data_IF_734624216393
#
_entry.id   IF_734624216393
#
_cell.length_a   1.000
_cell.length_b   1.000
_cell.length_c   1.000
_cell.angle_alpha   90.00
_cell.angle_beta   90.00
_cell.angle_gamma   90.00
#
_symmetry.space_group_name_H-M   'P 1'
#
loop_
_entity.id
_entity.type
_entity.pdbx_description
1 polymer ?
#
# COMPACT_ATOMS: atom_id res chain seq x y z
N UNK A 1 -11.24 -5.44 -23.51
CA UNK A 1 -11.16 -5.28 -21.91
C UNK A 1 -9.85 -4.92 -21.43
N UNK A 2 -10.21 -3.92 -21.18
CA UNK A 2 -8.90 -3.36 -20.20
C UNK A 2 -8.71 -4.11 -18.90
N UNK A 3 -7.17 -3.96 -18.43
CA UNK A 3 -6.79 -4.16 -17.08
C UNK A 3 -6.45 -2.69 -16.50
N UNK A 4 -6.79 -1.94 -15.21
CA UNK A 4 -6.30 -0.61 -15.14
C UNK A 4 -5.61 -1.13 -13.65
N UNK A 5 -4.18 -1.22 -13.70
CA UNK A 5 -3.20 -0.93 -13.18
C UNK A 5 -2.26 -0.02 -13.01
N UNK A 6 -2.69 0.81 -12.60
CA UNK A 6 -2.68 2.59 -12.75
C UNK A 6 -2.31 2.91 -11.17
N UNK A 7 -2.44 2.25 -10.26
CA UNK A 7 -2.49 2.70 -8.80
C UNK A 7 -3.22 3.42 -8.28
N UNK A 8 -2.66 4.01 -7.21
CA UNK A 8 -4.04 5.07 -6.70
C UNK A 8 -4.83 6.24 -7.82
N UNK A 9 -3.53 6.34 -8.85
CA UNK A 9 -4.47 7.30 -9.84
C UNK A 9 -6.05 6.72 -10.47
N UNK A 10 -6.15 5.52 -10.34
CA UNK A 10 -7.11 5.29 -11.55
C UNK A 10 -7.64 5.31 -12.44
N UNK A 11 -6.26 5.63 -13.41
CA UNK A 11 -6.61 6.20 -14.42
C UNK A 11 -7.70 6.21 -15.38
N UNK A 12 -7.86 4.37 -15.70
CA UNK A 12 -9.37 4.42 -16.80
C UNK A 12 -10.26 4.14 -15.60
N UNK A 13 -10.12 3.65 -14.50
CA UNK A 13 -11.45 3.63 -13.49
C UNK A 13 -12.00 4.67 -13.51
N UNK A 14 -11.57 5.87 -13.50
CA UNK A 14 -11.59 7.31 -13.28
C UNK A 14 -12.62 7.97 -14.27
N UNK A 15 -11.96 7.07 -15.54
CA UNK A 15 -12.69 8.07 -16.73
C UNK A 15 -14.06 7.47 -17.06
N UNK A 16 -14.31 6.14 -16.16
CA UNK A 16 -15.77 5.39 -16.42
C UNK A 16 -17.00 6.35 -15.85
N UNK A 17 -18.07 6.72 -16.15
CA UNK A 17 -18.84 7.05 -15.09
C UNK A 17 -19.42 6.81 -13.44
N UNK A 18 -19.95 6.72 -12.94
CA UNK A 18 -19.94 6.59 -11.25
C UNK A 18 -18.61 5.59 -10.89
N UNK A 19 -17.97 5.52 -10.97
CA UNK A 19 -16.93 4.56 -10.12
C UNK A 19 -17.11 5.88 -8.82
N UNK A 20 -17.59 4.50 -8.18
CA UNK A 20 -17.69 4.96 -6.29
C UNK A 20 -16.79 4.10 -5.58
N UNK A 21 -15.99 4.93 -5.42
CA UNK A 21 -14.97 4.74 -4.05
C UNK A 21 -15.70 4.84 -2.34
N UNK A 22 -15.44 3.46 -2.23
CA UNK A 22 -16.88 2.98 -0.80
C UNK A 22 -15.21 3.09 0.45
N UNK A 23 -15.38 3.80 1.35
CA UNK A 23 -14.62 3.87 2.27
C UNK A 23 -14.58 3.35 3.36
N UNK A 24 -13.66 2.73 4.57
CA UNK A 24 -14.59 1.86 5.28
C UNK A 24 -14.94 2.96 6.71
N UNK A 25 -14.69 3.97 6.24
CA UNK A 25 -15.35 5.21 7.01
C UNK A 25 -13.93 5.19 8.52
N UNK A 26 -14.68 5.20 10.09
CA UNK A 26 -13.76 5.43 11.07
C UNK A 26 -13.18 3.90 11.28
N UNK A 27 -13.19 2.82 10.52
CA UNK A 27 -13.51 1.66 10.85
C UNK A 27 -11.03 1.21 10.91
N UNK A 28 -10.70 2.28 9.83
CA UNK A 28 -9.33 2.37 9.52
C UNK A 28 -8.71 3.82 10.10
N UNK A 29 -8.01 3.63 11.12
CA UNK A 29 -7.61 5.10 11.47
C UNK A 29 -6.52 5.90 10.72
N UNK A 30 -5.51 5.07 10.35
CA UNK A 30 -4.62 5.59 9.53
C UNK A 30 -4.42 6.24 8.13
N UNK A 31 -4.34 6.82 7.41
CA UNK A 31 -4.63 7.50 6.43
C UNK A 31 -3.41 7.98 5.39
N UNK A 32 -2.46 8.18 6.07
CA UNK A 32 -0.82 8.92 5.45
C UNK A 32 0.13 7.90 6.25
N UNK A 33 1.64 8.00 5.41
CA UNK A 33 2.63 7.29 6.08
C UNK A 33 3.57 8.41 6.06
N UNK A 34 4.89 7.99 6.52
CA UNK A 34 6.41 8.47 6.39
C UNK A 34 7.11 7.26 6.05
N UNK A 35 8.16 6.87 4.40
CA UNK A 35 8.89 5.79 4.32
C UNK A 35 10.30 6.47 4.47
N UNK A 36 11.37 5.36 4.79
CA UNK A 36 12.71 5.95 4.61
C UNK A 36 13.26 4.02 4.44
N UNK A 37 14.51 4.41 4.11
CA UNK A 37 15.31 3.23 4.25
C UNK A 37 16.57 3.18 5.58
N UNK A 38 16.26 2.21 6.08
CA UNK A 38 17.07 1.86 7.39
C UNK A 38 18.42 1.08 7.19
N UNK A 39 19.59 1.42 7.48
CA UNK A 39 20.97 0.96 7.38
C UNK A 39 20.91 -0.15 8.40
N UNK A 40 21.03 -1.90 8.49
CA UNK A 40 21.45 -2.33 9.45
C UNK A 40 22.14 -1.35 10.02
N UNK A 41 22.12 -1.90 11.63
CA UNK A 41 23.05 -1.74 13.29
C UNK A 41 24.35 -2.16 12.56
N UNK A 42 24.26 -3.83 13.08
CA UNK A 42 25.72 -4.35 12.66
C UNK A 42 25.26 -5.40 11.60
N UNK A 43 26.10 -6.29 11.35
CA UNK A 43 26.04 -8.02 10.88
C UNK A 43 25.26 -8.44 11.57
N UNK A 44 24.91 -8.91 12.70
CA UNK A 44 24.11 -9.22 13.52
C UNK A 44 22.99 -9.17 13.83
N UNK A 45 22.25 -7.98 13.36
CA UNK A 45 21.26 -7.35 13.26
C UNK A 45 19.93 -8.70 12.41
N UNK A 46 19.03 -9.41 13.03
CA UNK A 46 18.45 -10.18 12.11
C UNK A 46 17.67 -9.70 10.81
N UNK A 47 18.16 -10.56 9.42
CA UNK A 47 17.31 -10.42 9.10
C UNK A 47 16.25 -11.93 8.60
N UNK A 48 15.21 -11.48 8.84
CA UNK A 48 14.27 -12.57 8.76
C UNK A 48 13.45 -12.37 7.96
N UNK A 49 12.68 -13.25 7.44
CA UNK A 49 11.96 -13.52 6.45
C UNK A 49 10.45 -13.10 6.47
N UNK A 50 10.15 -12.21 7.11
CA UNK A 50 8.75 -11.50 7.73
C UNK A 50 8.94 -9.77 7.84
N UNK A 51 7.88 -9.26 7.11
CA UNK A 51 7.55 -7.69 7.99
C UNK A 51 7.02 -7.81 9.25
N UNK A 52 7.56 -7.17 10.66
CA UNK A 52 7.52 -6.44 11.80
C UNK A 52 6.30 -5.45 11.54
N UNK A 53 5.10 -5.91 12.18
CA UNK A 53 3.86 -4.47 12.89
C UNK A 53 4.51 -3.61 14.12
N UNK A 54 4.84 -3.00 14.27
CA UNK A 54 5.25 -2.26 15.74
C UNK A 54 3.94 -1.24 15.89
N UNK A 55 3.89 -1.49 17.15
CA UNK A 55 2.67 -0.18 17.42
C UNK A 55 3.49 0.82 17.57
N UNK A 56 2.64 1.80 17.67
CA UNK A 56 3.64 3.01 17.68
C UNK A 56 2.33 4.88 18.42
N UNK A 57 2.69 5.28 19.18
CA UNK A 57 1.56 6.39 19.94
C UNK A 57 0.94 7.09 18.49
N UNK A 58 1.70 7.22 17.48
CA UNK A 58 1.01 7.71 16.32
C UNK A 58 0.25 6.99 15.45
N UNK A 59 0.55 5.73 15.26
CA UNK A 59 -0.36 4.47 14.26
C UNK A 59 0.68 3.30 14.71
N UNK A 60 1.22 2.95 13.46
CA UNK A 60 2.26 1.86 13.36
C UNK A 60 3.64 1.64 12.89
N UNK A 61 4.70 1.29 13.08
CA UNK A 61 5.75 0.89 12.07
C UNK A 61 6.14 -0.41 11.35
N UNK A 62 6.18 -0.38 10.49
CA UNK A 62 6.72 -1.58 9.24
C UNK A 62 8.12 -1.70 9.29
N UNK A 63 8.61 -2.70 9.31
CA UNK A 63 10.34 -3.02 9.27
C UNK A 63 9.91 -4.24 8.31
N UNK A 64 10.32 -3.98 6.63
CA UNK A 64 10.60 -4.80 6.23
C UNK A 64 12.05 -5.19 5.62
N UNK A 65 12.83 -6.36 6.51
CA UNK A 65 14.23 -6.18 6.24
C UNK A 65 14.49 -6.92 4.60
N UNK A 66 15.32 -6.56 4.26
CA UNK A 66 15.88 -6.95 3.06
C UNK A 66 17.30 -7.25 2.87
N UNK A 67 18.10 -7.60 1.78
CA UNK A 67 19.46 -8.22 1.83
C UNK A 67 20.46 -7.18 2.30
N UNK A 68 20.34 -5.60 2.16
CA UNK A 68 21.38 -4.85 2.34
C UNK A 68 20.41 -3.18 2.89
N UNK A 69 19.56 -3.16 3.64
CA UNK A 69 18.90 -2.59 4.26
C UNK A 69 17.59 -3.17 5.09
N UNK A 70 16.73 -2.52 6.00
CA UNK A 70 15.55 -2.57 5.98
C UNK A 70 14.69 -1.26 5.78
N UNK A 71 13.46 -1.69 4.78
CA UNK A 71 12.25 -0.73 4.58
C UNK A 71 11.57 -0.25 5.75
N UNK A 72 11.57 0.36 5.86
CA UNK A 72 10.70 1.28 6.66
C UNK A 72 10.05 2.00 6.54
N UNK A 73 8.48 2.67 7.50
CA UNK A 73 7.79 3.86 7.45
C UNK A 73 7.02 3.59 8.50
N UNK A 74 6.17 4.68 9.00
CA UNK A 74 5.00 5.07 10.40
C UNK A 74 4.17 5.32 9.37
N UNK A 75 3.05 4.94 9.74
CA UNK A 75 2.03 5.26 9.01
C UNK A 75 0.82 5.75 10.35
N UNK A 76 0.36 6.89 10.08
CA UNK A 76 -0.54 7.85 10.80
C UNK A 76 -1.79 8.54 10.25
N UNK A 77 -2.35 9.56 11.56
CA UNK A 77 -3.39 10.13 10.60
C UNK A 77 -3.57 11.83 10.51
N UNK A 78 -3.01 12.12 9.80
CA UNK A 78 -2.94 13.16 8.99
C UNK A 78 -3.50 14.40 9.64
N UNK A 79 -5.20 13.91 10.53
CA UNK A 79 -6.06 15.01 10.57
C UNK A 79 -5.62 15.56 11.66
N UNK A 80 -4.61 14.56 12.79
CA UNK A 80 -4.29 14.96 14.21
C UNK A 80 -2.84 15.14 14.10
N UNK A 81 -1.99 14.15 13.09
CA UNK A 81 -0.45 14.48 13.04
C UNK A 81 0.07 15.20 11.98
N UNK A 82 0.78 16.02 12.06
CA UNK A 82 1.66 16.80 11.00
C UNK A 82 2.44 16.46 10.13
N UNK A 83 2.85 16.35 9.13
CA UNK A 83 4.42 15.49 7.97
C UNK A 83 5.55 15.80 9.00
N UNK A 84 6.01 16.84 10.06
CA UNK A 84 7.06 17.02 10.69
C UNK A 84 7.32 16.17 11.89
N UNK A 85 6.17 16.22 12.47
CA UNK A 85 5.93 15.34 14.02
C UNK A 85 5.83 13.72 13.41
N UNK A 86 5.30 13.42 12.36
CA UNK A 86 5.45 11.78 11.86
C UNK A 86 6.96 11.64 11.42
N UNK A 87 7.74 13.05 11.05
CA UNK A 87 9.17 12.32 10.38
C UNK A 87 9.41 13.04 11.64
N UNK A 88 10.11 13.33 12.60
CA UNK A 88 10.25 13.39 13.98
C UNK A 88 10.32 11.93 14.69
N UNK A 89 9.14 11.84 14.93
CA UNK A 89 9.03 10.28 15.51
C UNK A 89 9.39 9.03 14.92
N UNK A 90 9.84 9.20 13.59
CA UNK A 90 10.06 7.77 12.90
C UNK A 90 11.48 8.29 13.01
N UNK A 91 12.38 9.40 13.18
CA UNK A 91 13.67 9.65 13.00
C UNK A 91 13.92 9.33 14.95
N UNK A 92 13.10 9.33 15.54
CA UNK A 92 13.68 9.23 17.45
C UNK A 92 13.34 7.36 17.26
N UNK A 93 12.23 7.27 16.40
CA UNK A 93 12.29 5.58 17.04
C UNK A 93 13.46 4.78 16.17
N UNK A 94 14.12 5.33 14.82
CA UNK A 94 15.13 4.76 14.48
C UNK A 94 16.63 5.21 14.57
N UNK A 95 16.71 6.35 15.42
CA UNK A 95 17.66 7.18 15.15
C UNK A 95 18.29 7.89 13.79
N UNK A 96 18.94 8.82 13.68
CA UNK A 96 19.35 9.68 12.40
C UNK A 96 20.51 8.73 11.55
N UNK A 97 21.52 8.44 12.86
CA UNK A 97 22.41 7.81 12.33
C UNK A 97 22.22 6.39 11.17
N UNK A 98 21.02 5.65 11.46
CA UNK A 98 20.59 4.84 10.88
C UNK A 98 20.24 4.73 9.21
N UNK A 99 19.41 6.30 9.21
CA UNK A 99 18.94 6.83 8.11
C UNK A 99 19.71 6.70 6.86
N UNK A 100 19.81 6.00 6.05
CA UNK A 100 20.22 5.26 4.94
C UNK A 100 20.80 6.33 3.56
N UNK A 101 19.70 7.52 3.61
CA UNK A 101 19.83 8.36 2.59
C UNK A 101 19.26 9.87 3.55
N UNK A 102 18.77 9.97 4.56
CA UNK A 102 18.74 11.10 5.11
C UNK A 102 16.73 11.44 4.23
N UNK A 103 16.49 11.11 3.01
CA UNK A 103 15.26 11.58 2.65
C UNK A 103 13.84 10.76 3.31
N UNK A 104 13.05 11.29 3.36
CA UNK A 104 11.60 10.59 3.51
C UNK A 104 10.52 10.57 2.22
N UNK A 105 10.09 9.88 2.02
CA UNK A 105 8.91 9.59 0.76
C UNK A 105 7.49 9.61 1.62
N UNK A 106 6.56 10.71 1.63
CA UNK A 106 5.31 10.87 2.15
C UNK A 106 4.06 10.15 1.21
N UNK A 107 3.39 9.49 1.41
CA UNK A 107 2.24 8.99 0.92
C UNK A 107 1.15 9.09 1.80
N UNK A 108 0.44 10.09 1.04
CA UNK A 108 -0.75 10.04 1.05
C UNK A 108 -1.85 9.12 0.20
N UNK A 109 -3.26 8.48 1.16
CA UNK A 109 -4.04 7.28 1.14
C UNK A 109 -5.26 7.42 1.49
N UNK A 110 -6.14 6.98 0.70
CA UNK A 110 -7.64 6.56 1.09
C UNK A 110 -7.96 5.31 1.16
N UNK A 111 -8.05 4.98 2.16
CA UNK A 111 -8.38 3.67 2.49
C UNK A 111 -9.65 3.30 1.66
N UNK A 112 -10.21 2.56 0.82
CA UNK A 112 -11.09 1.77 0.28
C UNK A 112 -11.19 1.03 -0.65
N UNK A 113 -12.10 0.65 -1.15
CA UNK A 113 -12.26 -0.16 -2.63
C UNK A 113 -13.45 0.46 -3.76
N UNK A 114 -13.30 -0.03 -4.47
CA UNK A 114 -14.05 0.53 -6.04
C UNK A 114 -16.01 -0.78 -5.41
N UNK A 115 -16.85 -0.09 -5.06
CA UNK A 115 -18.38 -0.77 -4.77
C UNK A 115 -18.29 -1.45 -6.11
N UNK A 116 -17.74 -1.49 -7.70
CA UNK A 116 -18.43 -2.53 -8.56
C UNK A 116 -16.84 -2.68 -9.21
N UNK A 117 -16.23 -3.97 -9.24
CA UNK A 117 -14.88 -3.86 -9.50
C UNK A 117 -14.36 -4.09 -11.00
N UNK A 118 -15.98 -4.40 -11.49
CA UNK A 118 -15.79 -4.62 -13.41
C UNK A 118 -17.18 -3.74 -13.70
N UNK A 119 -16.32 -2.55 -14.63
CA UNK A 119 -17.34 -1.28 -15.55
C UNK A 119 -16.87 -1.50 -16.88
N UNK A 120 -18.20 -1.57 -17.59
CA UNK A 120 -17.94 -1.25 -18.88
C UNK A 120 -16.70 -2.31 -19.19
N UNK A 121 -15.66 -2.32 -19.72
CA UNK A 121 -14.79 -2.63 -19.97
C UNK A 121 -13.37 -2.75 -19.72
N UNK A 122 -13.27 -2.36 -18.36
CA UNK A 122 -12.21 -2.14 -17.58
C UNK A 122 -12.63 -2.75 -16.30
N UNK A 123 -11.29 -3.51 -15.55
CA UNK A 123 -11.30 -3.76 -14.66
C UNK A 123 -10.12 -3.25 -13.88
N UNK A 124 -10.17 -2.82 -12.63
CA UNK A 124 -9.53 -2.18 -11.91
C UNK A 124 -8.36 -3.22 -11.26
N UNK A 125 -7.03 -3.20 -10.81
CA UNK A 125 -6.28 -4.12 -10.47
C UNK A 125 -5.18 -3.84 -9.95
N UNK A 126 -5.28 -4.51 -8.32
CA UNK A 126 -4.32 -3.86 -7.43
C UNK A 126 -4.95 -2.75 -6.57
N UNK A 127 -3.79 -1.66 -6.62
CA UNK A 127 -4.45 -0.29 -5.36
C UNK A 127 -5.76 0.31 -6.58
N UNK A 128 -5.95 0.21 -8.06
CA UNK A 128 -6.58 0.71 -8.33
C UNK A 128 -8.00 -0.21 -8.08
N UNK A 129 -7.87 -0.82 -7.58
CA UNK A 129 -9.54 -2.04 -7.00
C UNK A 129 -9.54 -1.53 -5.36
N UNK A 130 -8.73 -1.86 -5.07
CA UNK A 130 -8.23 -1.17 -3.13
C UNK A 130 -7.22 -1.01 -2.66
N UNK A 131 -7.32 -0.54 -1.46
CA UNK A 131 -6.24 -0.33 -0.49
C UNK A 131 -6.92 -0.37 1.21
N UNK A 132 -6.61 -1.09 2.11
CA UNK A 132 -7.26 -0.95 3.12
C UNK A 132 -6.31 -0.12 3.89
N UNK A 133 -4.93 -0.82 3.96
CA UNK A 133 -3.78 -0.34 4.90
C UNK A 133 -2.94 -1.28 4.73
N UNK A 134 -1.34 -1.01 4.89
CA UNK A 134 0.01 -1.39 4.64
C UNK A 134 0.04 -2.93 5.96
N UNK A 135 -0.85 -2.33 6.82
CA UNK A 135 -0.74 -3.69 7.95
C UNK A 135 -1.06 -5.14 7.49
N UNK A 136 0.04 -6.09 7.75
CA UNK A 136 0.36 -7.52 7.44
C UNK A 136 0.89 -7.58 5.75
N UNK A 137 0.85 -6.59 4.89
CA UNK A 137 1.03 -6.31 3.64
C UNK A 137 0.04 -7.02 2.56
N UNK A 138 -1.32 -6.64 3.34
CA UNK A 138 -2.47 -7.83 2.83
C UNK A 138 -2.49 -6.95 1.33
N UNK A 139 -2.32 -5.76 0.89
CA UNK A 139 -2.54 -4.92 -0.54
C UNK A 139 -2.07 -6.08 -1.90
N UNK A 140 -1.16 -6.85 -1.43
CA UNK A 140 -0.67 -8.41 -2.11
C UNK A 140 -1.06 -8.96 -2.68
N UNK A 141 -2.07 -9.80 -1.21
CA UNK A 141 -2.98 -10.81 -0.97
C UNK A 141 -4.00 -10.58 -1.93
N UNK A 142 -4.86 -9.22 -1.74
CA UNK A 142 -5.76 -8.51 -2.06
C UNK A 142 -5.76 -8.61 -3.91
N UNK A 143 -4.51 -7.92 -4.47
CA UNK A 143 -4.17 -8.23 -5.44
C UNK A 143 -4.18 -9.68 -6.10
N UNK A 144 -3.40 -10.80 -5.83
CA UNK A 144 -3.81 -12.05 -6.29
C UNK A 144 -4.97 -12.63 -6.20
N UNK A 145 -6.02 -12.04 -4.77
CA UNK A 145 -7.25 -12.94 -4.70
C UNK A 145 -8.25 -12.96 -6.03
N UNK A 146 -8.00 -11.38 -5.98
CA UNK A 146 -8.56 -10.34 -7.24
C UNK A 146 -8.47 -11.10 -8.69
N UNK A 147 -6.86 -11.45 -9.12
CA UNK A 147 -6.49 -12.19 -10.21
C UNK A 147 -6.87 -13.54 -10.23
N UNK A 148 -7.45 -14.38 -9.29
CA UNK A 148 -7.89 -15.90 -9.47
C UNK A 148 -9.18 -15.84 -9.97
N UNK A 149 -9.65 -15.30 -9.79
CA UNK A 149 -11.01 -15.44 -10.42
C UNK A 149 -10.97 -14.80 -12.20
N UNK A 150 -10.10 -14.05 -12.50
CA UNK A 150 -9.86 -13.40 -13.87
C UNK A 150 -9.21 -14.51 -14.87
N UNK A 151 -8.44 -15.28 -14.03
CA UNK A 151 -7.56 -16.17 -14.82
C UNK A 151 -8.60 -17.39 -14.89
N UNK A 152 -9.49 -17.85 -13.81
CA UNK A 152 -10.55 -19.10 -14.22
C UNK A 152 -11.37 -18.65 -15.17
N UNK A 153 -11.53 -16.84 -15.06
CA UNK A 153 -12.65 -16.96 -16.30
C UNK A 153 -12.77 -17.61 -17.95
N UNK A 154 -13.81 -18.90 -18.46
CA UNK A 154 -14.19 -18.40 -19.60
C UNK A 154 -13.70 -17.51 -20.67
N UNK A 155 -14.30 -16.05 -20.21
CA UNK A 155 -13.76 -14.80 -20.87
C UNK A 155 -12.34 -15.08 -21.31
N UNK A 156 -11.28 -14.97 -20.83
CA UNK A 156 -10.18 -15.56 -21.46
C UNK A 156 -10.02 -17.03 -22.44
N UNK A 157 -10.76 -17.85 -22.62
CA UNK A 157 -10.69 -18.63 -23.74
C UNK A 157 -11.80 -18.01 -24.87
N UNK A 158 -12.37 -17.29 -24.44
CA UNK A 158 -13.53 -16.33 -25.57
C UNK A 158 -12.56 -14.91 -26.30
N UNK A 159 -11.73 -14.70 -25.84
CA UNK A 159 -10.63 -13.81 -26.30
C UNK A 159 -9.75 -14.57 -27.17
N UNK A 160 -9.51 -15.83 -27.03
CA UNK A 160 -8.14 -16.20 -27.46
C UNK A 160 -8.79 -17.01 -28.92
N UNK A 161 -9.99 -17.30 -28.88
CA UNK A 161 -11.27 -18.00 -30.03
C UNK A 161 -11.31 -16.19 -31.12
N UNK A 162 -11.03 -15.42 -31.16
CA UNK A 162 -11.89 -14.22 -32.06
C UNK A 162 -10.50 -13.68 -32.30
N UNK A 163 -9.09 -14.22 -32.08
CA UNK A 163 -7.85 -13.77 -32.64
C UNK A 163 -7.39 -14.27 -33.79
#
# INVERSE_FOLDING_TARGET
>A
MFLDCTGFKKVLSNAIPGNDWTTPGDMLFVNSAVASQINYKDDNESQHPYVDAVAHDLGWIWKTPIKDRIGSGLCYNSSITSKQDAEDAFVEYWGKDRLRTGEFNHIDFTPGYNAKNWRANVIPVGLSSGFVEPLESSGLALMINCMAPLAGCKLMESIHQNI
#
